data_IF_393127271428
#
_entry.id   IF_393127271428
#
_cell.length_a   1.000
_cell.length_b   1.000
_cell.length_c   1.000
_cell.angle_alpha   90.00
_cell.angle_beta   90.00
_cell.angle_gamma   90.00
#
_symmetry.space_group_name_H-M   'P 1'
#
loop_
_entity.id
_entity.type
_entity.pdbx_description
1 polymer ?
#
# COMPACT_ATOMS: atom_id res chain seq x y z
N UNK A 1 -56.10 42.93 -2.79
CA UNK A 1 -56.32 41.84 -2.54
C UNK A 1 -56.80 41.30 -4.08
N UNK A 2 -55.85 40.25 -4.52
CA UNK A 2 -56.05 39.11 -5.67
C UNK A 2 -56.48 37.65 -5.00
N UNK A 3 -57.42 36.88 -4.97
CA UNK A 3 -57.37 35.55 -4.31
C UNK A 3 -56.42 34.77 -5.00
N UNK A 4 -55.97 33.72 -4.86
CA UNK A 4 -55.32 32.43 -5.63
C UNK A 4 -56.26 31.86 -5.16
N UNK A 5 -56.41 30.59 -5.97
CA UNK A 5 -57.57 29.44 -5.87
C UNK A 5 -56.46 28.17 -5.40
N UNK A 6 -56.88 27.91 -4.23
CA UNK A 6 -56.22 26.25 -4.06
C UNK A 6 -56.51 25.34 -5.31
N UNK A 7 -55.15 24.58 -5.52
CA UNK A 7 -55.54 23.57 -6.77
C UNK A 7 -55.77 22.18 -5.44
N UNK A 8 -56.16 21.42 -5.66
CA UNK A 8 -56.49 20.40 -4.81
C UNK A 8 -55.29 19.32 -5.12
N UNK A 9 -54.24 19.12 -3.71
CA UNK A 9 -53.30 17.59 -4.19
C UNK A 9 -54.46 16.16 -4.52
N UNK A 10 -54.16 15.70 -5.67
CA UNK A 10 -54.85 14.89 -6.31
C UNK A 10 -53.86 13.56 -5.85
N UNK A 11 -53.90 12.47 -5.26
CA UNK A 11 -53.68 11.86 -4.64
C UNK A 11 -52.28 10.89 -5.06
N UNK A 12 -51.17 10.75 -4.75
CA UNK A 12 -50.04 9.89 -5.64
C UNK A 12 -50.81 9.05 -4.73
N UNK A 13 -51.19 7.39 -5.31
CA UNK A 13 -51.55 6.03 -4.89
C UNK A 13 -49.70 5.95 -5.09
N UNK A 14 -48.57 6.45 -4.07
CA UNK A 14 -47.85 5.04 -4.41
C UNK A 14 -47.62 3.61 -4.23
N UNK A 15 -48.00 2.79 -5.34
CA UNK A 15 -48.31 1.68 -5.25
C UNK A 15 -47.32 0.81 -3.97
N UNK A 16 -47.14 0.93 -3.47
CA UNK A 16 -46.10 -0.16 -2.45
C UNK A 16 -46.06 -1.75 -2.84
N UNK A 17 -44.80 -1.48 -3.87
CA UNK A 17 -44.99 -2.91 -4.02
C UNK A 17 -44.04 -3.73 -3.18
N UNK A 18 -44.94 -4.97 -2.75
CA UNK A 18 -44.37 -5.94 -1.30
C UNK A 18 -43.10 -6.74 -2.00
N UNK A 19 -41.73 -6.15 -1.22
CA UNK A 19 -40.42 -6.42 -2.28
C UNK A 19 -39.69 -6.60 -1.28
N UNK A 20 -40.41 -7.55 -0.60
CA UNK A 20 -39.68 -7.98 0.96
C UNK A 20 -38.07 -8.78 0.84
N UNK A 21 -38.43 -9.47 -0.66
CA UNK A 21 -37.01 -10.19 -0.89
C UNK A 21 -36.22 -8.98 -1.69
N UNK A 22 -36.14 -7.94 -2.57
CA UNK A 22 -35.39 -7.49 -3.16
C UNK A 22 -34.45 -6.49 -2.30
N UNK A 23 -34.80 -5.82 -0.85
CA UNK A 23 -34.03 -5.18 0.34
C UNK A 23 -33.47 -6.09 0.90
N UNK A 24 -33.21 -7.53 0.60
CA UNK A 24 -32.29 -8.25 1.57
C UNK A 24 -31.22 -8.59 0.34
N UNK A 25 -31.51 -8.33 -0.68
CA UNK A 25 -30.31 -8.68 -2.03
C UNK A 25 -29.35 -7.34 -1.83
N UNK A 26 -30.18 -6.41 -1.62
CA UNK A 26 -29.86 -4.70 -1.87
C UNK A 26 -28.74 -4.95 -0.55
N UNK A 27 -29.26 -5.08 0.55
CA UNK A 27 -28.56 -5.09 2.12
C UNK A 27 -27.40 -5.97 1.72
N UNK A 28 -27.31 -7.12 1.55
CA UNK A 28 -26.00 -8.39 1.28
C UNK A 28 -25.20 -7.64 0.38
N UNK A 29 -25.35 -6.85 -0.70
CA UNK A 29 -24.49 -6.45 -1.91
C UNK A 29 -23.89 -5.28 -1.44
N UNK A 30 -24.28 -4.24 -0.50
CA UNK A 30 -23.98 -3.05 0.26
C UNK A 30 -23.29 -3.81 1.46
N UNK A 31 -23.14 -4.41 2.26
CA UNK A 31 -22.67 -5.21 3.52
C UNK A 31 -21.24 -6.31 2.90
N UNK A 32 -20.87 -6.20 1.58
CA UNK A 32 -20.42 -6.55 0.90
C UNK A 32 -18.99 -5.76 0.35
N UNK A 33 -19.35 -4.52 0.24
CA UNK A 33 -18.60 -3.55 -0.38
C UNK A 33 -18.14 -2.95 0.69
N UNK A 34 -18.34 -2.94 2.25
CA UNK A 34 -17.86 -2.37 3.36
C UNK A 34 -16.70 -3.34 3.75
N UNK A 35 -16.30 -4.43 3.53
CA UNK A 35 -15.22 -5.65 3.72
C UNK A 35 -14.12 -5.36 2.79
N UNK A 36 -13.69 -3.87 2.12
CA UNK A 36 -12.60 -4.38 1.21
C UNK A 36 -11.27 -2.63 1.38
N UNK A 37 -12.22 -2.15 2.37
CA UNK A 37 -11.67 -0.58 2.83
C UNK A 37 -11.11 -0.51 4.41
N UNK A 38 -10.17 -1.23 4.51
CA UNK A 38 -9.37 -1.12 5.43
C UNK A 38 -7.92 -1.66 5.72
N UNK A 39 -7.15 -1.40 4.72
CA UNK A 39 -5.70 -1.71 4.82
C UNK A 39 -5.16 -0.77 5.61
N UNK A 40 -5.47 -1.13 6.66
CA UNK A 40 -4.98 -0.08 7.36
C UNK A 40 -3.09 -0.09 7.48
N UNK A 41 -2.02 0.39 6.61
CA UNK A 41 -1.26 0.40 6.46
C UNK A 41 -0.43 0.85 8.06
N UNK A 42 0.17 -0.48 8.70
CA UNK A 42 0.72 -0.84 10.10
C UNK A 42 2.10 -0.22 9.18
N UNK A 43 2.47 1.23 10.09
CA UNK A 43 4.35 1.25 10.17
C UNK A 43 4.46 0.25 11.20
N UNK A 44 5.61 -0.66 10.42
CA UNK A 44 6.10 -1.95 11.12
C UNK A 44 7.43 -1.20 11.58
N UNK A 45 7.48 -1.71 12.74
CA UNK A 45 8.72 -0.54 14.05
C UNK A 45 10.17 -1.70 12.35
N UNK A 46 11.27 -0.62 12.20
CA UNK A 46 12.50 -1.16 12.44
C UNK A 46 12.95 -2.72 12.43
N UNK A 47 13.26 -3.98 12.04
CA UNK A 47 13.69 -4.83 12.52
C UNK A 47 14.60 -4.70 10.98
N UNK A 48 16.42 -4.23 11.25
CA UNK A 48 17.39 -4.37 10.77
C UNK A 48 17.78 -5.53 10.37
N UNK A 49 16.64 -6.78 11.15
CA UNK A 49 17.15 -7.71 10.87
C UNK A 49 16.46 -8.62 9.67
N UNK A 50 15.10 -7.70 9.73
CA UNK A 50 13.94 -8.67 8.92
C UNK A 50 13.87 -8.10 7.24
N UNK A 51 14.58 -7.53 6.63
CA UNK A 51 14.14 -7.17 5.31
C UNK A 51 15.92 -7.50 4.44
N UNK A 52 16.28 -8.35 3.44
CA UNK A 52 17.31 -8.53 2.84
C UNK A 52 17.85 -7.10 2.60
N UNK A 53 18.48 -6.61 3.66
CA UNK A 53 19.53 -5.49 3.45
C UNK A 53 21.03 -6.23 2.73
N UNK A 54 21.24 -6.02 1.18
CA UNK A 54 22.82 -6.25 1.20
C UNK A 54 23.74 -5.41 0.75
N UNK A 55 24.87 -5.54 1.17
CA UNK A 55 26.07 -4.76 1.47
C UNK A 55 25.99 -4.48 -0.06
N UNK A 56 26.01 -2.92 -0.90
CA UNK A 56 26.06 -2.62 -1.66
C UNK A 56 27.34 -1.73 -1.92
N UNK A 57 28.61 -0.94 -0.88
CA UNK A 57 29.87 -0.72 -0.59
C UNK A 57 30.66 -1.03 1.13
N UNK A 58 31.71 -1.75 0.41
CA UNK A 58 33.11 -1.46 1.36
C UNK A 58 33.82 -0.99 1.13
N UNK A 59 34.37 0.26 1.63
CA UNK A 59 35.30 1.18 0.69
C UNK A 59 35.54 2.11 1.61
N UNK A 60 37.32 2.57 1.29
CA UNK A 60 37.87 3.37 2.67
C UNK A 60 37.79 4.89 1.67
N UNK A 61 37.46 5.23 2.45
CA UNK A 61 37.00 7.23 1.86
C UNK A 61 37.62 8.25 2.76
N UNK A 62 38.50 8.82 2.58
CA UNK A 62 39.44 9.19 3.56
C UNK A 62 40.06 8.96 4.74
N UNK A 63 39.66 9.03 5.57
CA UNK A 63 39.61 9.01 6.75
C UNK A 63 39.04 7.51 7.39
N UNK A 64 38.08 7.55 6.67
CA UNK A 64 36.92 6.61 7.20
C UNK A 64 36.86 5.20 6.29
N UNK A 65 36.40 4.17 6.96
CA UNK A 65 36.14 2.99 5.89
C UNK A 65 34.45 2.90 6.37
N UNK A 66 33.75 2.71 4.90
CA UNK A 66 32.49 3.34 5.09
C UNK A 66 31.85 2.19 4.39
N UNK A 67 30.89 1.10 5.28
CA UNK A 67 29.78 -0.10 4.98
C UNK A 67 28.51 0.77 4.55
N UNK A 68 28.22 0.74 3.49
CA UNK A 68 26.70 0.86 2.93
C UNK A 68 26.02 -0.40 2.59
N UNK A 69 24.88 -0.46 3.47
CA UNK A 69 23.73 -1.76 3.38
C UNK A 69 22.59 -0.76 2.68
N UNK A 70 21.99 -1.82 1.59
CA UNK A 70 20.36 -1.31 1.34
C UNK A 70 19.53 -2.40 1.10
N UNK A 71 18.28 -1.74 1.51
CA UNK A 71 17.26 -2.38 1.31
C UNK A 71 16.13 -1.87 0.54
N UNK A 72 15.37 -2.34 -0.44
CA UNK A 72 15.25 -3.82 -0.62
C UNK A 72 16.60 -4.20 -2.04
N UNK A 73 17.27 -5.02 -1.96
CA UNK A 73 17.94 -5.71 -3.16
C UNK A 73 17.83 -5.23 -4.26
N UNK A 74 16.62 -5.36 -4.97
CA UNK A 74 16.39 -4.54 -6.06
C UNK A 74 15.75 -3.73 -6.04
N UNK A 75 16.31 -2.17 -5.92
CA UNK A 75 16.03 -0.97 -6.75
C UNK A 75 15.04 -0.96 -7.01
N UNK A 76 13.67 -0.36 -6.28
CA UNK A 76 12.20 -0.04 -7.19
C UNK A 76 11.54 1.48 -6.89
N UNK A 77 11.30 1.64 -7.85
CA UNK A 77 10.84 2.89 -7.51
C UNK A 77 9.28 3.23 -5.94
N UNK A 78 10.04 4.12 -5.49
CA UNK A 78 9.16 3.82 -4.07
C UNK A 78 10.60 3.96 -2.88
N UNK A 79 10.17 3.76 -1.41
CA UNK A 79 11.09 3.80 -0.67
C UNK A 79 12.27 2.83 -0.48
N UNK A 80 13.48 3.57 -0.85
CA UNK A 80 15.09 3.09 -0.44
C UNK A 80 15.27 3.68 0.95
N UNK A 81 15.93 2.19 1.58
CA UNK A 81 16.39 2.51 2.85
C UNK A 81 17.69 2.01 3.16
N UNK A 82 18.75 3.21 3.75
CA UNK A 82 20.07 2.99 3.59
C UNK A 82 20.48 2.81 4.88
N UNK A 83 21.35 1.96 5.71
CA UNK A 83 21.89 1.75 6.43
C UNK A 83 23.70 1.98 6.31
N UNK A 84 24.14 2.76 7.32
CA UNK A 84 25.28 3.27 6.42
C UNK A 84 26.37 3.08 8.36
N UNK A 85 27.59 1.95 7.91
CA UNK A 85 28.38 2.07 9.05
C UNK A 85 29.44 2.88 8.75
N UNK A 86 30.37 3.66 9.76
CA UNK A 86 31.34 4.54 9.50
C UNK A 86 32.33 4.24 11.01
N UNK A 87 33.57 3.34 10.14
CA UNK A 87 34.50 3.14 11.37
C UNK A 87 35.76 4.23 11.03
N UNK A 88 36.39 4.61 11.73
CA UNK A 88 37.90 4.93 11.75
C UNK A 88 38.67 4.36 10.69
N UNK A 89 39.36 4.58 9.80
CA UNK A 89 40.19 3.47 8.92
C UNK A 89 41.76 3.25 9.81
N UNK A 90 42.48 3.71 11.10
CA UNK A 90 43.75 3.80 11.14
C UNK A 90 43.32 2.83 12.31
N UNK A 91 42.16 3.40 13.25
CA UNK A 91 41.79 2.14 14.59
C UNK A 91 41.09 0.99 14.15
N UNK A 92 40.25 1.05 13.16
CA UNK A 92 38.98 0.38 12.88
C UNK A 92 38.17 0.53 13.74
N UNK A 93 37.80 1.50 14.69
CA UNK A 93 36.39 1.88 15.44
C UNK A 93 35.59 2.14 15.29
N UNK A 94 34.40 2.11 15.40
CA UNK A 94 33.04 2.63 15.03
C UNK A 94 33.16 4.27 15.24
N UNK A 95 32.97 5.12 14.33
CA UNK A 95 32.56 6.75 14.63
C UNK A 95 31.48 6.91 15.29
N UNK A 96 31.32 7.23 16.50
CA UNK A 96 29.61 7.88 16.83
C UNK A 96 29.87 9.16 16.04
N UNK A 97 28.38 9.43 17.12
CA UNK A 97 28.10 11.29 16.49
C UNK A 97 28.78 11.61 15.08
N UNK A 98 29.03 10.76 14.16
CA UNK A 98 29.22 11.27 12.68
C UNK A 98 27.65 11.97 12.09
N UNK A 99 27.82 12.98 11.63
CA UNK A 99 26.68 13.84 10.55
C UNK A 99 27.00 13.12 8.99
N UNK A 100 25.96 12.16 8.66
CA UNK A 100 25.84 11.57 7.74
C UNK A 100 24.26 12.09 7.06
N UNK A 101 24.52 12.67 5.40
CA UNK A 101 23.90 12.94 4.27
C UNK A 101 24.08 12.42 3.44
N UNK A 102 22.75 11.45 3.23
CA UNK A 102 22.85 10.96 1.58
C UNK A 102 22.09 11.87 0.78
N UNK A 103 22.67 12.58 -0.26
CA UNK A 103 21.96 12.50 -1.63
C UNK A 103 21.71 11.41 -2.89
N UNK A 104 20.49 11.33 -3.69
CA UNK A 104 20.47 10.85 -4.63
C UNK A 104 20.13 11.54 -5.85
N UNK A 105 20.80 12.01 -6.68
CA UNK A 105 20.62 12.62 -7.99
C UNK A 105 20.34 11.65 -8.96
N UNK A 106 18.76 11.58 -10.28
CA UNK A 106 18.84 10.54 -10.66
C UNK A 106 20.15 11.40 -12.20
N UNK A 107 19.91 10.49 -12.73
CA UNK A 107 20.86 10.57 -14.05
C UNK A 107 20.45 11.16 -15.03
N UNK A 108 19.31 11.23 -15.48
CA UNK A 108 18.81 11.30 -16.56
C UNK A 108 17.67 12.60 -16.42
N UNK A 109 16.61 12.98 -15.48
CA UNK A 109 15.59 13.13 -15.57
C UNK A 109 14.77 13.49 -13.77
N UNK A 110 14.97 14.26 -13.10
CA UNK A 110 14.03 14.01 -11.88
C UNK A 110 14.89 15.20 -11.01
N UNK A 111 14.21 14.98 -9.85
CA UNK A 111 14.85 16.66 -8.46
C UNK A 111 16.26 15.52 -7.88
N UNK A 112 17.02 16.33 -7.47
CA UNK A 112 18.03 15.96 -6.42
C UNK A 112 16.87 15.41 -5.28
N UNK A 113 17.15 14.24 -4.69
CA UNK A 113 16.81 14.12 -3.04
C UNK A 113 17.29 14.19 -2.68
N UNK A 114 17.24 14.67 -0.84
CA UNK A 114 18.23 14.94 0.36
C UNK A 114 17.74 13.69 1.52
N UNK A 115 17.78 12.81 1.88
CA UNK A 115 18.04 12.45 3.22
C UNK A 115 19.37 12.46 4.21
N UNK A 116 18.94 12.64 5.60
CA UNK A 116 19.59 12.31 6.79
C UNK A 116 19.75 11.67 7.17
N UNK A 117 20.55 10.68 7.33
CA UNK A 117 20.57 9.36 7.65
C UNK A 117 21.40 9.26 9.46
N UNK A 118 20.32 8.96 10.39
CA UNK A 118 20.22 9.09 11.77
C UNK A 118 20.77 7.94 12.48
N UNK A 119 21.89 8.15 13.34
CA UNK A 119 22.10 6.63 14.39
C UNK A 119 20.99 6.39 14.81
N UNK A 120 20.93 5.18 14.88
CA UNK A 120 20.01 4.04 15.36
C UNK A 120 19.49 3.82 16.43
N UNK A 121 18.78 4.10 17.28
CA UNK A 121 18.00 4.18 18.52
C UNK A 121 18.59 2.22 18.95
N UNK A 122 18.55 1.53 18.36
CA UNK A 122 18.26 -0.14 18.50
C UNK A 122 19.81 -0.93 18.26
N UNK A 123 20.63 0.27 16.98
CA UNK A 123 21.66 -0.26 17.10
C UNK A 123 22.74 0.82 17.05
N UNK A 124 23.56 1.48 17.29
CA UNK A 124 24.27 2.83 17.24
C UNK A 124 25.50 2.77 16.43
N UNK A 125 25.49 1.59 15.84
CA UNK A 125 26.69 1.29 14.39
C UNK A 125 26.29 1.45 13.34
N UNK A 126 24.62 1.86 13.06
CA UNK A 126 24.22 1.90 11.98
C UNK A 126 23.73 3.56 12.10
N UNK A 127 23.92 4.29 10.83
CA UNK A 127 22.95 5.45 10.36
C UNK A 127 22.42 5.16 9.60
N UNK A 128 20.60 5.70 9.62
CA UNK A 128 20.04 4.49 8.85
C UNK A 128 19.08 5.99 8.23
N UNK A 129 18.86 5.90 7.01
CA UNK A 129 18.24 6.68 5.74
C UNK A 129 17.15 6.79 4.76
N UNK A 130 16.40 7.56 4.83
CA UNK A 130 15.18 6.76 3.58
C UNK A 130 15.56 7.81 2.36
N UNK A 131 15.36 7.57 1.07
CA UNK A 131 15.07 8.37 0.30
C UNK A 131 13.65 7.55 -0.46
N UNK A 132 13.19 8.25 -1.15
CA UNK A 132 12.19 8.23 -2.52
C UNK A 132 12.88 7.95 -3.58
N UNK A 133 12.62 7.18 -4.39
CA UNK A 133 13.05 6.92 -6.00
C UNK A 133 11.75 7.26 -6.60
N UNK A 134 11.79 8.34 -7.36
CA UNK A 134 10.33 8.90 -7.68
C UNK A 134 10.55 8.15 -9.48
N UNK A 135 12.00 8.14 -10.12
CA UNK A 135 11.76 7.96 -11.38
C UNK A 135 12.39 6.71 -11.94
N UNK A 136 12.53 5.69 -12.33
CA UNK A 136 13.37 4.84 -13.06
C UNK A 136 14.44 5.37 -13.71
N UNK A 137 15.63 4.43 -13.65
CA UNK A 137 16.76 4.54 -14.44
C UNK A 137 17.77 4.64 -13.56
N UNK A 138 19.20 4.87 -13.40
CA UNK A 138 20.13 5.09 -12.73
C UNK A 138 20.57 6.04 -11.90
N UNK A 139 20.63 6.26 -10.88
CA UNK A 139 20.85 7.12 -9.77
C UNK A 139 22.50 7.07 -9.10
N UNK A 140 22.26 8.48 -8.52
CA UNK A 140 23.76 8.81 -8.19
C UNK A 140 23.59 9.09 -6.95
N UNK A 141 24.12 8.05 -5.84
CA UNK A 141 24.05 8.46 -4.50
C UNK A 141 25.56 8.87 -3.79
N UNK A 142 25.02 9.77 -3.27
CA UNK A 142 26.53 10.53 -2.67
C UNK A 142 26.18 10.44 -0.88
N UNK A 143 26.95 9.99 -0.16
CA UNK A 143 26.88 9.50 1.20
C UNK A 143 27.99 10.28 1.53
N UNK A 144 27.64 11.60 1.95
CA UNK A 144 28.24 12.53 3.03
C UNK A 144 28.10 12.58 4.10
N UNK A 145 30.12 12.13 4.62
CA UNK A 145 30.24 12.02 5.90
C UNK A 145 30.81 13.08 6.10
N UNK A 146 30.34 13.69 7.82
CA UNK A 146 31.11 14.85 8.72
C UNK A 146 31.79 14.55 9.87
N UNK A 147 33.08 14.83 10.83
CA UNK A 147 33.36 14.66 11.98
C UNK A 147 33.72 15.45 12.48
N UNK A 148 33.81 16.32 13.53
CA UNK A 148 34.55 17.37 13.86
C UNK A 148 36.29 17.05 13.94
N UNK A 149 36.35 15.58 14.44
CA UNK A 149 37.96 15.34 14.11
C UNK A 149 38.46 14.85 13.10
N UNK A 150 37.75 13.60 12.29
CA UNK A 150 38.05 12.95 11.15
C UNK A 150 38.48 13.94 9.91
N UNK A 151 37.00 14.86 9.92
CA UNK A 151 37.06 15.60 8.45
C UNK A 151 35.74 15.15 7.80
N UNK A 152 36.07 15.78 6.33
CA UNK A 152 34.84 15.40 5.72
C UNK A 152 35.49 14.07 4.51
N UNK A 153 34.63 13.28 4.38
CA UNK A 153 34.47 12.13 2.93
C UNK A 153 33.06 12.27 2.65
N UNK A 154 33.27 11.87 1.08
CA UNK A 154 32.26 11.46 0.36
C UNK A 154 32.57 10.58 -0.34
N UNK A 155 31.30 9.31 -0.02
CA UNK A 155 31.46 8.02 -0.91
C UNK A 155 30.32 8.09 -2.05
N UNK A 156 30.71 8.08 -3.22
CA UNK A 156 29.56 7.87 -4.58
C UNK A 156 29.05 6.56 -5.02
N UNK A 157 27.95 6.17 -5.16
CA UNK A 157 27.52 5.11 -5.81
C UNK A 157 26.44 4.73 -6.57
N UNK A 158 26.54 4.18 -7.44
CA UNK A 158 25.94 3.81 -8.74
C UNK A 158 24.55 3.12 -8.81
N UNK A 159 23.17 3.53 -8.42
CA UNK A 159 22.20 2.64 -8.38
C UNK A 159 20.66 2.82 -9.50
N UNK A 160 20.80 1.08 -10.01
CA UNK A 160 19.46 1.04 -10.96
C UNK A 160 18.30 1.11 -10.24
N UNK A 161 17.94 2.31 -10.49
CA UNK A 161 16.08 1.88 -9.96
C UNK A 161 15.27 1.07 -11.11
N UNK A 162 14.20 0.02 -10.56
CA UNK A 162 13.53 -0.28 -11.84
C UNK A 162 12.05 0.24 -11.33
N UNK A 163 10.91 0.20 -12.48
CA UNK A 163 9.57 0.22 -12.76
C UNK A 163 9.52 -0.73 -11.66
N UNK A 164 8.24 -0.56 -10.63
CA UNK A 164 7.24 -1.61 -9.83
C UNK A 164 6.45 -2.64 -10.57
N UNK A 165 6.81 -3.62 -11.04
CA UNK A 165 6.03 -4.63 -11.56
C UNK A 165 4.99 -4.74 -10.76
N UNK A 166 3.51 -4.46 -11.32
CA UNK A 166 2.17 -4.47 -11.17
C UNK A 166 2.22 -6.38 -11.30
N UNK A 167 2.44 -7.22 -10.09
CA UNK A 167 2.65 -8.44 -10.11
C UNK A 167 1.18 -8.90 -10.33
N UNK A 168 0.90 -9.28 -11.70
CA UNK A 168 -0.51 -9.97 -12.41
C UNK A 168 -0.59 -11.04 -11.79
N UNK A 169 0.21 -11.94 -10.80
CA UNK A 169 -0.10 -13.40 -11.25
C UNK A 169 -1.57 -13.10 -10.10
N UNK A 170 -1.75 -12.47 -9.13
CA UNK A 170 -3.43 -12.66 -7.86
C UNK A 170 -3.85 -11.95 -8.51
N UNK A 171 -3.64 -11.39 -9.44
CA UNK A 171 -5.30 -10.60 -10.12
C UNK A 171 -6.18 -11.69 -10.63
N UNK A 172 -5.77 -12.68 -11.21
CA UNK A 172 -5.99 -13.81 -12.10
C UNK A 172 -7.56 -14.84 -10.86
N UNK A 173 -6.22 -15.12 -10.36
CA UNK A 173 -6.94 -16.12 -8.52
C UNK A 173 -7.97 -14.96 -8.05
N UNK A 174 -7.96 -13.99 -7.92
CA UNK A 174 -8.99 -12.70 -7.15
C UNK A 174 -9.95 -12.37 -8.51
N UNK A 175 -9.91 -12.72 -9.37
CA UNK A 175 -10.63 -12.50 -10.76
C UNK A 175 -11.66 -13.56 -10.30
N UNK A 176 -11.07 -14.85 -10.99
CA UNK A 176 -11.48 -16.18 -10.85
C UNK A 176 -12.16 -16.60 -9.28
N UNK A 177 -12.17 -16.13 -8.41
CA UNK A 177 -12.71 -16.02 -7.15
C UNK A 177 -14.00 -14.94 -6.78
N UNK A 178 -13.58 -14.09 -7.31
CA UNK A 178 -14.77 -13.21 -7.59
C UNK A 178 -16.08 -13.58 -8.36
N UNK A 179 -15.99 -13.70 -9.14
CA UNK A 179 -17.02 -14.69 -10.72
C UNK A 179 -17.45 -15.49 -9.83
N UNK A 180 -17.17 -16.54 -9.03
CA UNK A 180 -17.60 -17.55 -8.45
C UNK A 180 -18.46 -17.22 -7.56
N UNK A 181 -17.72 -16.46 -6.25
CA UNK A 181 -18.80 -15.77 -5.53
C UNK A 181 -20.03 -14.93 -5.99
N UNK A 182 -19.78 -14.40 -6.98
CA UNK A 182 -20.63 -13.39 -7.80
C UNK A 182 -21.86 -14.80 -8.69
N UNK A 183 -21.42 -15.75 -9.10
CA UNK A 183 -22.10 -16.78 -9.37
C UNK A 183 -23.28 -17.64 -8.39
N UNK A 184 -22.61 -17.89 -7.64
CA UNK A 184 -23.28 -18.49 -6.10
C UNK A 184 -23.92 -17.32 -5.69
N UNK A 185 -24.15 -16.58 -5.71
CA UNK A 185 -25.14 -15.39 -4.97
C UNK A 185 -26.31 -15.50 -6.17
N UNK A 186 -25.93 -15.50 -7.10
CA UNK A 186 -27.00 -15.75 -8.19
C UNK A 186 -27.58 -16.93 -8.50
N UNK A 187 -27.40 -17.52 -8.18
CA UNK A 187 -27.71 -19.41 -8.02
C UNK A 187 -28.46 -19.01 -6.69
N UNK A 188 -28.25 -18.40 -5.63
CA UNK A 188 -29.14 -18.69 -4.28
C UNK A 188 -30.23 -17.83 -4.52
N UNK A 189 -29.98 -16.55 -5.29
CA UNK A 189 -31.07 -15.59 -5.12
C UNK A 189 -32.40 -16.08 -6.47
N UNK A 190 -31.40 -17.10 -7.80
CA UNK A 190 -33.11 -17.96 -8.23
C UNK A 190 -33.74 -19.10 -7.37
N UNK A 191 -32.72 -19.83 -6.56
CA UNK A 191 -32.94 -21.10 -5.99
C UNK A 191 -34.44 -20.30 -5.10
N UNK A 192 -33.93 -18.87 -4.16
CA UNK A 192 -34.92 -18.62 -2.98
C UNK A 192 -36.28 -18.11 -3.89
N UNK A 193 -36.18 -17.01 -5.19
CA UNK A 193 -37.31 -16.84 -6.13
C UNK A 193 -37.92 -17.97 -6.54
N UNK A 194 -37.57 -19.54 -6.82
CA UNK A 194 -38.15 -20.14 -7.53
C UNK A 194 -39.30 -20.80 -6.34
N UNK A 195 -38.62 -21.38 -5.01
CA UNK A 195 -39.19 -21.26 -3.95
C UNK A 195 -40.41 -20.50 -3.62
N UNK A 196 -39.74 -19.62 -3.33
CA UNK A 196 -41.23 -18.63 -2.88
C UNK A 196 -42.15 -18.59 -3.87
N UNK A 197 -42.10 -18.54 -5.01
CA UNK A 197 -43.08 -18.70 -6.33
C UNK A 197 -44.15 -20.34 -6.12
N UNK A 198 -43.13 -21.37 -5.59
CA UNK A 198 -44.01 -22.77 -5.51
C UNK A 198 -44.70 -22.49 -4.40
N UNK A 199 -44.04 -22.47 -3.32
CA UNK A 199 -44.80 -21.84 -1.91
C UNK A 199 -46.22 -20.83 -2.20
N UNK A 200 -46.24 -19.75 -3.26
CA UNK A 200 -47.45 -19.00 -2.97
C UNK A 200 -48.67 -19.62 -4.02
N UNK A 201 -48.27 -20.64 -5.26
CA UNK A 201 -48.97 -21.68 -6.15
C UNK A 201 -49.83 -22.78 -5.09
N UNK A 202 -49.48 -22.95 -4.20
CA UNK A 202 -49.41 -24.29 -3.62
C UNK A 202 -50.42 -23.83 -2.53
N UNK A 203 -49.95 -22.39 -1.56
CA UNK A 203 -50.96 -21.62 -0.72
C UNK A 203 -52.65 -21.25 -1.86
N UNK A 204 -51.98 -20.88 -2.68
CA UNK A 204 -53.61 -20.44 -3.78
C UNK A 204 -54.51 -21.58 -4.26
N UNK A 205 -53.77 -22.69 -4.16
CA UNK A 205 -54.48 -24.08 -4.09
C UNK A 205 -55.26 -24.54 -3.25
N UNK A 206 -54.89 -24.54 -1.96
CA UNK A 206 -55.24 -25.22 -1.21
C UNK A 206 -56.49 -24.10 -0.76
N UNK A 207 -56.46 -22.82 -0.52
CA UNK A 207 -57.33 -21.94 0.06
C UNK A 207 -58.60 -21.68 -1.44
N UNK A 208 -58.50 -22.66 -2.49
CA UNK A 208 -59.53 -22.45 -3.16
C UNK A 208 -60.32 -24.05 -3.25
N UNK A 209 -59.83 -24.60 -2.61
CA UNK A 209 -60.50 -25.92 -2.44
C UNK A 209 -60.86 -26.23 -0.78
N UNK A 210 -60.90 -24.95 -0.25
CA UNK A 210 -61.48 -24.62 1.44
C UNK A 210 -62.72 -23.65 0.87
N UNK A 211 -62.75 -23.23 -0.17
CA UNK A 211 -64.46 -22.20 -0.49
C UNK A 211 -65.19 -23.22 -1.19
#
# INVERSE_FOLDING_TARGET
>A
MPRIPLIPLAGWHIHFLKASSIRAVILVALASSALFATQTASAQPLTLTSGPYVIVADENVGNYRVIVHQSPERVIIGTLTYAVQVYDRETGVNVPDAIIKVYATPSEHGERQVAPALNSPADREYYVGRLEMEEKGVWAIDVVIEHTELGEATLTLATEVFERARGGSNLVLGTILWVFVSIAFVVVAFYLVRKSRRAKIELERIRNRAQ
#
